data_IF_740290070748
#
_entry.id   IF_740290070748
#
_cell.length_a   1.000
_cell.length_b   1.000
_cell.length_c   1.000
_cell.angle_alpha   90.00
_cell.angle_beta   90.00
_cell.angle_gamma   90.00
#
_symmetry.space_group_name_H-M   'P 1'
#
loop_
_entity.id
_entity.type
_entity.pdbx_description
1 polymer ?
#
# COMPACT_ATOMS: atom_id res chain seq x y z
N UNK A 1 -15.33 -15.66 8.72
CA UNK A 1 -14.19 -14.62 8.83
C UNK A 1 -14.25 -13.79 8.50
N UNK A 2 -13.61 -11.86 8.72
CA UNK A 2 -13.81 -11.25 7.84
C UNK A 2 -12.47 -11.48 6.62
N UNK A 3 -13.08 -10.74 5.83
CA UNK A 3 -11.85 -10.52 4.83
C UNK A 3 -11.07 -9.51 5.47
N UNK A 4 -9.91 -9.43 4.54
CA UNK A 4 -8.41 -8.13 4.93
C UNK A 4 -9.39 -6.96 3.95
N UNK A 5 -9.21 -6.19 4.89
CA UNK A 5 -9.44 -4.67 3.54
C UNK A 5 -8.29 -4.30 3.37
N UNK A 6 -8.22 -4.19 1.66
CA UNK A 6 -7.16 -3.41 0.81
C UNK A 6 -7.46 -2.19 -0.10
N UNK A 7 -6.82 -1.28 0.32
CA UNK A 7 -7.03 -0.16 -0.32
C UNK A 7 -5.80 0.11 -1.70
N UNK A 8 -6.23 0.33 -3.07
CA UNK A 8 -5.44 0.43 -4.19
C UNK A 8 -5.48 2.09 -4.57
N UNK A 9 -4.62 2.23 -4.13
CA UNK A 9 -3.96 4.05 -5.03
C UNK A 9 -3.33 3.88 -6.15
N UNK A 10 -4.49 4.20 -7.58
CA UNK A 10 -3.94 3.77 -8.49
C UNK A 10 -4.20 4.47 -9.97
N UNK A 11 -4.18 5.34 -10.16
CA UNK A 11 -4.80 6.05 -11.32
C UNK A 11 -4.74 5.28 -13.17
N UNK A 12 -3.71 4.55 -12.86
CA UNK A 12 -4.26 3.72 -14.55
C UNK A 12 -5.19 2.59 -14.33
N UNK A 13 -6.16 3.18 -15.19
CA UNK A 13 -7.54 2.03 -15.31
C UNK A 13 -6.94 0.83 -15.50
N UNK A 14 -6.54 0.63 -16.49
CA UNK A 14 -6.27 -0.76 -16.97
C UNK A 14 -5.26 -1.60 -15.71
N UNK A 15 -4.42 -1.11 -14.89
CA UNK A 15 -3.46 -2.03 -13.99
C UNK A 15 -4.81 -1.45 -12.53
N UNK A 16 -5.23 -0.57 -12.61
CA UNK A 16 -6.28 -1.24 -11.38
C UNK A 16 -7.27 -1.83 -11.54
N UNK A 17 -7.73 -1.77 -12.71
CA UNK A 17 -9.26 -2.83 -12.89
C UNK A 17 -8.48 -4.51 -12.56
N UNK A 18 -6.84 -4.51 -13.19
CA UNK A 18 -6.37 -5.77 -13.15
C UNK A 18 -6.03 -5.89 -11.76
N UNK A 19 -5.33 -5.47 -10.95
CA UNK A 19 -5.47 -5.62 -9.34
C UNK A 19 -6.26 -6.03 -8.90
N UNK A 20 -7.30 -5.09 -8.77
CA UNK A 20 -8.83 -4.97 -7.98
C UNK A 20 -9.05 -7.41 -8.49
N UNK A 21 -9.25 -7.49 -9.38
CA UNK A 21 -10.09 -8.63 -10.14
C UNK A 21 -9.17 -9.45 -9.38
N UNK A 22 -8.01 -9.73 -9.10
CA UNK A 22 -7.11 -10.72 -8.43
C UNK A 22 -7.36 -10.48 -7.55
N UNK A 23 -7.20 -9.83 -6.50
CA UNK A 23 -6.85 -9.31 -5.28
C UNK A 23 -8.79 -9.97 -4.94
N UNK A 24 -9.47 -9.61 -5.30
CA UNK A 24 -11.28 -9.94 -4.76
C UNK A 24 -10.98 -11.43 -5.04
N UNK A 25 -10.64 -11.95 -6.11
CA UNK A 25 -10.57 -13.65 -6.60
C UNK A 25 -9.91 -14.40 -5.42
N UNK A 26 -8.89 -13.64 -5.16
CA UNK A 26 -7.89 -14.06 -3.54
C UNK A 26 -8.66 -14.18 -2.65
N UNK A 27 -9.32 -13.32 -2.45
CA UNK A 27 -10.70 -13.27 -1.01
C UNK A 27 -10.20 -12.20 -0.03
N UNK A 28 -9.89 -11.34 -1.18
CA UNK A 28 -9.51 -9.48 -0.11
C UNK A 28 -10.82 -8.73 -0.41
N UNK A 29 -11.37 -7.47 0.65
CA UNK A 29 -12.23 -6.85 0.35
C UNK A 29 -11.57 -5.26 -0.29
N UNK A 30 -11.78 -5.39 -1.69
CA UNK A 30 -11.19 -4.48 -2.47
C UNK A 30 -11.56 -2.95 -2.35
N UNK A 31 -11.46 -1.81 -1.75
CA UNK A 31 -11.56 -0.60 -2.98
C UNK A 31 -10.49 0.40 -3.34
N UNK A 32 -10.62 0.96 -4.03
CA UNK A 32 -9.74 1.89 -5.12
C UNK A 32 -9.82 3.66 -4.87
N UNK A 33 -8.88 3.82 -5.31
CA UNK A 33 -9.28 5.48 -5.30
C UNK A 33 -7.91 5.67 -6.92
N UNK A 34 -9.07 6.28 -7.61
CA UNK A 34 -8.43 6.80 -8.71
C UNK A 34 -7.35 8.20 -9.28
N UNK A 35 -6.76 8.54 -7.81
CA UNK A 35 -5.37 9.43 -7.99
C UNK A 35 -5.00 9.78 -6.53
N UNK A 36 -4.20 10.26 -6.41
CA UNK A 36 -3.54 10.93 -4.72
C UNK A 36 -4.51 11.81 -3.83
N UNK A 37 -5.56 12.77 -4.24
CA UNK A 37 -6.22 13.09 -3.86
C UNK A 37 -7.51 12.07 -3.47
N UNK A 38 -8.11 11.13 -4.23
CA UNK A 38 -9.07 10.20 -3.68
C UNK A 38 -8.24 9.35 -2.59
N UNK A 39 -7.14 8.94 -2.93
CA UNK A 39 -6.61 8.03 -1.81
C UNK A 39 -6.39 8.69 -0.69
N UNK A 40 -5.87 9.72 -0.68
CA UNK A 40 -5.45 10.40 0.89
C UNK A 40 -6.71 10.60 1.25
N UNK A 41 -7.92 11.09 0.76
CA UNK A 41 -9.36 10.95 1.70
C UNK A 41 -9.90 9.88 1.99
N UNK A 42 -9.72 8.40 1.55
CA UNK A 42 -10.10 7.22 1.54
C UNK A 42 -9.47 6.96 2.89
N UNK A 43 -7.83 6.96 2.68
CA UNK A 43 -6.64 6.44 3.69
C UNK A 43 -7.05 7.82 4.88
N UNK A 44 -7.44 8.51 4.89
CA UNK A 44 -7.62 9.51 6.27
C UNK A 44 -8.94 9.11 7.09
N UNK A 45 -10.10 8.45 6.24
CA UNK A 45 -11.06 7.71 6.99
C UNK A 45 -10.38 6.30 7.67
N UNK A 46 -9.89 5.76 7.73
CA UNK A 46 -8.75 4.98 7.86
C UNK A 46 -9.60 3.42 7.70
N UNK A 47 -9.15 2.53 8.23
CA UNK A 47 -9.39 1.26 9.04
C UNK A 47 -9.34 0.35 7.84
N UNK A 48 -8.29 0.42 6.89
CA UNK A 48 -7.78 -0.92 6.02
C UNK A 48 -6.61 -1.20 6.36
N UNK A 49 -6.68 -2.80 6.30
CA UNK A 49 -5.48 -3.85 6.34
C UNK A 49 -4.26 -3.40 5.89
N UNK A 50 -4.52 -2.85 4.61
CA UNK A 50 -3.54 -2.38 3.78
C UNK A 50 -3.78 -1.71 3.03
N UNK A 51 -2.62 -0.92 2.44
CA UNK A 51 -2.56 0.23 1.46
C UNK A 51 -1.80 0.14 0.26
N UNK A 52 -1.90 -0.23 -0.63
CA UNK A 52 -1.09 -0.31 -1.91
C UNK A 52 -1.15 1.71 -2.54
N UNK A 53 0.04 1.69 -2.56
CA UNK A 53 0.01 2.98 -3.35
C UNK A 53 0.70 3.46 -4.12
N UNK A 54 0.93 3.96 -5.02
CA UNK A 54 1.94 4.53 -6.66
C UNK A 54 2.22 5.37 -6.22
N UNK A 55 3.51 5.68 -6.69
CA UNK A 55 3.81 7.15 -6.18
C UNK A 55 3.52 8.14 -7.61
N UNK A 56 3.88 7.35 -8.89
CA UNK A 56 3.55 8.29 -9.77
C UNK A 56 2.36 8.70 -10.24
N UNK A 57 1.49 9.55 -9.92
CA UNK A 57 0.19 9.95 -9.99
C UNK A 57 0.18 11.72 -10.36
N UNK A 58 -0.69 11.77 -11.13
CA UNK A 58 -1.13 13.91 -11.21
C UNK A 58 -1.27 14.12 -10.07
N UNK A 59 -1.42 15.18 -10.23
CA UNK A 59 -1.83 16.25 -8.97
C UNK A 59 -1.31 16.11 -7.77
N UNK A 60 -1.26 15.00 -6.99
CA UNK A 60 -0.73 14.54 -6.13
C UNK A 60 -0.48 13.21 -5.96
N UNK A 61 1.14 13.23 -6.19
CA UNK A 61 1.78 11.83 -6.20
C UNK A 61 1.36 10.71 -4.61
N UNK A 62 2.02 9.93 -4.75
CA UNK A 62 2.62 9.28 -3.41
C UNK A 62 3.44 9.77 -1.91
N UNK A 63 3.91 10.38 -2.75
CA UNK A 63 4.75 10.67 -1.42
C UNK A 63 4.16 12.04 -0.96
N UNK A 64 3.47 13.47 -1.45
CA UNK A 64 2.71 13.88 -1.19
C UNK A 64 1.61 13.27 -0.60
N UNK A 65 0.91 12.08 -0.59
CA UNK A 65 0.14 11.45 0.42
C UNK A 65 0.39 10.99 1.69
N UNK A 66 2.15 10.68 1.48
CA UNK A 66 2.49 10.02 2.53
C UNK A 66 3.15 11.51 3.97
N UNK A 67 3.11 12.80 2.89
CA UNK A 67 3.65 13.79 3.95
C UNK A 67 2.09 14.35 4.17
N UNK A 68 0.79 14.11 3.60
CA UNK A 68 -0.17 14.73 4.15
C UNK A 68 -1.07 14.24 5.09
N UNK A 69 -0.13 12.65 5.17
CA UNK A 69 -0.96 12.00 6.54
C UNK A 69 0.18 11.81 7.81
N UNK A 70 1.21 12.59 7.48
CA UNK A 70 1.96 12.94 8.98
C UNK A 70 1.75 13.61 9.39
N UNK A 71 1.16 15.30 8.86
CA UNK A 71 0.27 16.29 9.45
C UNK A 71 -1.33 15.67 10.04
N UNK A 72 -1.82 14.75 9.34
CA UNK A 72 -3.07 15.12 9.32
C UNK A 72 -3.19 13.36 9.41
N UNK A 73 -2.89 12.85 10.69
CA UNK A 73 -2.69 11.22 10.59
C UNK A 73 -4.53 10.27 10.89
N UNK A 74 -4.72 9.32 10.27
CA UNK A 74 -6.17 9.04 9.56
C UNK A 74 -6.85 8.77 11.31
N UNK A 75 -7.93 9.11 11.47
CA UNK A 75 -9.09 8.88 12.20
C UNK A 75 -9.08 7.58 12.67
N UNK A 76 -8.65 6.90 11.73
CA UNK A 76 -8.79 5.44 12.05
C UNK A 76 -7.79 4.74 11.53
N UNK A 77 -6.91 3.93 12.30
CA UNK A 77 -5.86 3.53 12.37
C UNK A 77 -6.10 2.84 11.25
N UNK A 78 -5.01 2.45 10.09
CA UNK A 78 -4.60 1.65 8.78
C UNK A 78 -3.29 0.37 9.03
N UNK A 79 -3.22 -0.14 8.71
CA UNK A 79 -2.01 -1.23 8.23
C UNK A 79 -1.27 -0.44 7.57
N UNK A 80 -0.18 -1.48 7.01
CA UNK A 80 1.51 -0.64 6.52
C UNK A 80 0.64 0.06 5.11
N UNK A 81 1.21 0.94 4.75
CA UNK A 81 0.96 1.44 3.32
C UNK A 81 3.14 1.41 2.51
N UNK A 82 2.35 0.15 1.40
CA UNK A 82 3.18 -0.27 0.41
C UNK A 82 3.11 0.23 -0.56
N UNK A 83 3.96 0.71 -1.37
CA UNK A 83 4.45 1.55 -2.72
C UNK A 83 4.12 0.03 -3.39
N UNK A 84 3.46 0.46 -4.81
CA UNK A 84 3.44 -0.47 -6.12
C UNK A 84 3.41 0.70 -7.01
N UNK A 85 4.68 0.67 -7.49
CA UNK A 85 5.29 1.49 -8.72
C UNK A 85 6.28 0.96 -9.81
N UNK A 86 5.83 1.12 -11.01
CA UNK A 86 7.39 1.29 -11.60
C UNK A 86 8.23 2.11 -11.31
N UNK A 87 8.36 3.12 -10.53
CA UNK A 87 9.77 3.78 -10.09
C UNK A 87 10.56 3.02 -9.58
N UNK A 88 12.11 2.88 -9.82
CA UNK A 88 12.65 2.24 -9.02
C UNK A 88 13.98 3.32 -8.50
N UNK A 89 14.09 4.54 -8.29
CA UNK A 89 14.63 5.67 -8.16
C UNK A 89 15.00 5.93 -6.53
N UNK A 90 16.09 5.82 -6.37
CA UNK A 90 16.51 5.32 -5.08
C UNK A 90 16.03 5.80 -4.15
N UNK A 91 16.39 7.51 -4.23
CA UNK A 91 16.39 8.44 -3.47
C UNK A 91 14.74 9.31 -3.41
N UNK A 92 14.03 8.15 -4.16
CA UNK A 92 12.55 8.81 -3.50
C UNK A 92 11.89 7.56 -3.21
N UNK A 93 12.36 6.60 -3.38
CA UNK A 93 11.45 5.41 -2.25
C UNK A 93 12.61 5.85 -1.34
N UNK A 94 13.66 5.70 -0.74
CA UNK A 94 14.05 5.78 0.54
C UNK A 94 13.39 7.57 1.23
N UNK A 95 12.96 8.05 0.38
CA UNK A 95 11.81 9.52 0.79
C UNK A 95 10.80 8.77 1.34
N UNK A 96 9.98 7.76 0.56
CA UNK A 96 9.13 7.31 0.74
C UNK A 96 9.04 6.41 2.36
N UNK A 97 9.98 6.01 2.45
CA UNK A 97 10.30 5.18 3.69
C UNK A 97 10.73 6.30 5.07
N UNK A 98 11.08 6.73 4.83
CA UNK A 98 11.07 8.12 5.59
C UNK A 98 9.80 9.13 5.91
N UNK A 99 8.96 8.63 5.12
CA UNK A 99 7.77 8.96 5.26
C UNK A 99 6.62 7.92 5.46
N UNK A 100 7.51 7.08 6.13
CA UNK A 100 6.19 5.81 7.17
C UNK A 100 5.99 4.57 5.70
N UNK A 101 6.45 4.88 4.70
CA UNK A 101 5.84 3.50 3.58
C UNK A 101 6.55 2.16 4.63
N UNK A 102 6.23 0.92 4.24
CA UNK A 102 6.42 -0.29 4.94
C UNK A 102 7.15 -1.16 4.04
N UNK A 103 7.10 -0.86 2.89
CA UNK A 103 7.67 -1.90 1.77
C UNK A 103 7.46 -1.25 0.12
N UNK A 104 7.91 -1.94 -0.59
CA UNK A 104 7.89 -1.73 -2.04
C UNK A 104 8.18 -2.56 -3.00
N UNK A 105 7.02 -2.19 -3.81
CA UNK A 105 7.07 -3.39 -4.77
C UNK A 105 6.89 -3.15 -6.05
N UNK A 106 7.97 -3.34 -7.33
CA UNK A 106 7.89 -3.15 -8.66
C UNK A 106 7.03 -3.85 -9.36
N UNK A 107 5.82 -2.90 -9.91
CA UNK A 107 4.91 -3.46 -11.16
C UNK A 107 5.04 -4.56 -12.11
N UNK A 108 6.93 -3.66 -12.79
CA UNK A 108 7.02 -4.81 -13.95
C UNK A 108 7.75 -5.75 -13.22
N UNK A 109 8.19 -6.21 -11.87
CA UNK A 109 8.94 -7.16 -11.21
C UNK A 109 8.47 -8.35 -11.14
N UNK A 110 6.84 -8.19 -10.80
CA UNK A 110 5.49 -8.93 -9.92
C UNK A 110 4.92 -9.37 -10.94
N UNK A 111 4.32 -10.60 -11.07
CA UNK A 111 3.48 -10.81 -11.62
C UNK A 111 1.96 -10.56 -10.73
N UNK A 112 0.62 -10.36 -11.06
CA UNK A 112 -0.62 -9.99 -10.50
C UNK A 112 -0.62 -11.55 -9.39
N UNK A 113 -0.17 -12.28 -9.52
CA UNK A 113 -0.06 -13.91 -8.67
C UNK A 113 0.75 -13.54 -7.80
N UNK A 114 2.14 -12.75 -7.59
CA UNK A 114 2.56 -12.80 -6.61
C UNK A 114 2.67 -11.78 -5.80
N UNK A 115 1.80 -10.37 -6.91
CA UNK A 115 1.10 -9.74 -5.71
C UNK A 115 0.29 -10.12 -4.74
N UNK A 116 -0.70 -10.32 -5.47
CA UNK A 116 -1.64 -11.79 -4.33
C UNK A 116 -0.84 -12.44 -3.04
N UNK A 117 0.75 -12.77 -3.15
CA UNK A 117 1.45 -13.59 -2.22
C UNK A 117 1.48 -12.33 -1.45
N UNK A 118 2.56 -11.33 -2.10
CA UNK A 118 2.87 -10.33 -0.84
C UNK A 118 1.86 -9.81 -0.20
N UNK A 119 0.34 -9.41 -0.62
CA UNK A 119 -0.26 -9.06 0.09
C UNK A 119 -0.65 -10.16 0.87
N UNK A 120 -0.97 -10.84 0.60
CA UNK A 120 -0.74 -11.96 2.06
C UNK A 120 0.16 -11.69 3.16
N UNK A 121 1.65 -11.48 2.70
CA UNK A 121 2.12 -12.15 3.81
C UNK A 121 2.10 -10.60 4.57
N UNK A 122 1.77 -9.16 4.36
CA UNK A 122 1.36 -8.00 4.66
C UNK A 122 0.22 -8.11 5.47
N UNK A 123 -0.66 -8.82 5.08
CA UNK A 123 -1.89 -8.55 6.03
C UNK A 123 -2.00 -10.12 6.71
N UNK A 124 -0.52 -10.84 7.31
CA UNK A 124 -0.66 -12.10 7.82
C UNK A 124 -0.54 -11.37 9.40
N UNK A 125 -1.90 -11.68 10.30
CA UNK A 125 -1.35 -11.11 11.46
C UNK A 125 0.07 -12.25 11.97
N UNK A 126 0.10 -13.29 11.98
CA UNK A 126 0.79 -13.98 12.45
C UNK A 126 2.20 -13.62 11.81
N UNK A 127 2.41 -13.64 10.99
CA UNK A 127 3.48 -13.00 9.96
C UNK A 127 3.95 -11.47 11.08
N UNK A 128 3.02 -10.66 11.28
CA UNK A 128 3.74 -9.40 11.66
C UNK A 128 3.65 -9.64 13.07
N UNK A 129 3.15 -10.55 13.36
CA UNK A 129 3.64 -10.81 14.98
C UNK A 129 4.74 -11.26 15.42
N UNK A 130 5.41 -12.11 14.57
CA UNK A 130 6.48 -12.48 14.49
C UNK A 130 7.82 -11.92 14.38
N UNK A 131 7.41 -11.18 13.51
CA UNK A 131 8.38 -9.76 12.65
C UNK A 131 8.53 -9.26 14.01
N UNK A 132 7.71 -8.16 14.91
CA UNK A 132 7.70 -7.28 15.58
C UNK A 132 9.11 -7.63 16.70
N UNK A 133 9.00 -8.67 17.07
CA UNK A 133 9.64 -8.64 18.50
C UNK A 133 11.63 -8.07 17.64
N UNK A 134 11.50 -8.60 16.16
CA UNK A 134 12.83 -8.54 16.15
C UNK A 134 13.53 -7.17 15.10
N UNK A 135 13.06 -6.52 15.37
CA UNK A 135 12.34 -4.98 14.72
C UNK A 135 13.87 -4.60 15.18
N UNK A 136 14.15 -5.51 15.25
CA UNK A 136 14.85 -5.53 15.09
C UNK A 136 15.23 -5.69 14.47
N UNK A 137 15.89 -5.97 15.17
CA UNK A 137 16.46 -6.15 14.19
C UNK A 137 16.66 -6.27 13.85
N UNK A 138 17.36 -6.51 13.50
CA UNK A 138 17.52 -6.47 12.97
C UNK A 138 17.37 -6.73 12.35
N UNK A 139 17.37 -5.97 12.50
CA UNK A 139 17.19 -6.21 11.86
C UNK A 139 17.17 -5.78 11.16
N UNK A 140 17.48 -5.59 11.38
CA UNK A 140 16.97 -5.32 10.80
C UNK A 140 17.16 -4.97 10.51
#
# INVERSE_FOLDING_TARGET
MEKKKILLVEDDQFARELYEEVLKDAGFEVNSAVDGLDGLAKIKIGGYDLILLDVMMPKMDGLDVLRSLINEPPAVKNGPIVLLTNLTNDPVIDTAYGLNAKGHLVKSDITPGELVDHVKKYTDESQLTESSPIADSSSS
#
